data_IF_917046250977
#
_entry.id   IF_917046250977
#
_cell.length_a   1.000
_cell.length_b   1.000
_cell.length_c   1.000
_cell.angle_alpha   90.00
_cell.angle_beta   90.00
_cell.angle_gamma   90.00
#
_symmetry.space_group_name_H-M   'P 1'
#
loop_
_entity.id
_entity.type
_entity.pdbx_description
1 polymer ?
#
# COMPACT_ATOMS: atom_id res chain seq x y z
N UNK A 1 31.66 -10.72 6.12
CA UNK A 1 30.67 -9.50 5.75
C UNK A 1 29.79 -9.16 6.52
N UNK A 2 29.75 -7.44 6.27
CA UNK A 2 28.95 -6.47 7.56
C UNK A 2 27.29 -7.51 7.00
N UNK A 3 26.17 -6.82 8.23
CA UNK A 3 24.91 -6.48 7.77
C UNK A 3 24.63 -5.63 7.06
N UNK A 4 23.76 -5.64 6.26
CA UNK A 4 23.01 -5.20 5.32
C UNK A 4 21.48 -4.17 5.87
N UNK A 5 21.50 -3.23 5.93
CA UNK A 5 21.07 -2.16 6.47
C UNK A 5 19.50 -2.39 5.41
N UNK A 6 17.80 -2.49 5.53
CA UNK A 6 16.40 -2.49 5.12
C UNK A 6 16.82 -1.81 4.32
N UNK A 7 16.30 -1.58 3.02
CA UNK A 7 16.53 -0.23 2.03
C UNK A 7 15.56 1.07 2.21
N UNK A 8 14.18 0.16 2.47
CA UNK A 8 12.70 0.57 2.80
C UNK A 8 13.20 1.46 4.62
N UNK A 9 13.56 0.42 5.33
CA UNK A 9 13.69 1.39 6.52
C UNK A 9 14.84 2.57 7.06
N UNK A 10 15.75 2.28 5.89
CA UNK A 10 16.91 3.53 5.71
C UNK A 10 16.16 4.63 5.17
N UNK A 11 15.11 4.75 4.45
CA UNK A 11 14.89 5.70 3.82
C UNK A 11 13.26 6.54 4.47
N UNK A 12 13.27 5.48 6.17
CA UNK A 12 11.58 5.82 6.38
C UNK A 12 12.02 7.57 6.98
N UNK A 13 10.97 8.24 7.31
CA UNK A 13 10.71 9.28 7.56
C UNK A 13 11.51 10.49 6.80
N UNK A 14 12.16 10.10 5.65
CA UNK A 14 13.01 11.19 4.78
C UNK A 14 12.17 10.95 3.73
N UNK A 15 12.69 10.40 3.08
CA UNK A 15 11.94 10.22 1.16
C UNK A 15 10.26 9.03 1.32
N UNK A 16 10.60 8.43 2.33
CA UNK A 16 9.29 7.23 2.09
C UNK A 16 8.78 7.63 3.68
N UNK A 17 7.48 7.55 3.57
CA UNK A 17 6.61 7.35 4.44
C UNK A 17 6.61 5.99 5.05
N UNK A 18 5.68 5.83 5.99
CA UNK A 18 4.70 4.80 6.79
C UNK A 18 3.79 4.24 6.17
N UNK A 19 3.49 3.12 6.21
CA UNK A 19 2.27 2.29 5.88
C UNK A 19 0.96 2.37 6.99
N UNK A 20 1.40 2.84 8.08
CA UNK A 20 0.39 2.61 9.27
C UNK A 20 0.47 4.29 9.30
N UNK A 21 -0.69 5.26 9.33
CA UNK A 21 -0.68 6.68 9.99
C UNK A 21 -1.73 7.02 11.13
N UNK A 22 -1.02 6.71 11.83
CA UNK A 22 -1.81 6.45 13.74
C UNK A 22 -1.04 6.35 14.68
N UNK A 23 -1.87 7.10 15.54
CA UNK A 23 -0.82 7.18 16.99
C UNK A 23 -1.36 6.62 18.04
N UNK A 24 -0.88 6.19 19.47
CA UNK A 24 -1.66 5.57 20.39
C UNK A 24 -1.05 6.47 21.84
N UNK A 25 -2.20 6.93 22.77
CA UNK A 25 -1.16 7.43 23.23
C UNK A 25 -1.12 6.57 24.84
N UNK A 26 -1.21 5.23 25.22
CA UNK A 26 -1.17 4.42 25.87
C UNK A 26 -0.60 3.52 25.08
N UNK A 27 0.51 2.49 26.16
CA UNK A 27 0.66 1.26 25.50
C UNK A 27 -0.04 0.30 25.21
N UNK A 28 -0.84 -0.10 25.79
CA UNK A 28 -1.93 -0.99 25.81
C UNK A 28 -2.50 -0.81 24.54
N UNK A 29 -2.96 -0.02 24.34
CA UNK A 29 -3.46 0.75 23.05
C UNK A 29 -3.01 0.26 21.60
N UNK A 30 -2.04 0.56 21.87
CA UNK A 30 -0.74 0.68 20.94
C UNK A 30 -0.36 -1.08 20.46
N UNK A 31 -0.04 -1.73 21.76
CA UNK A 31 0.08 -3.34 21.11
C UNK A 31 -1.38 -3.99 20.68
N UNK A 32 -2.70 -3.17 21.28
CA UNK A 32 -4.07 -4.47 20.40
C UNK A 32 -3.96 -3.45 18.67
N UNK A 33 -3.98 -2.13 18.81
CA UNK A 33 -3.96 -1.53 17.36
C UNK A 33 -2.69 -2.24 16.19
N UNK A 34 -1.85 -2.34 16.87
CA UNK A 34 -0.33 -3.21 16.07
C UNK A 34 -0.73 -4.70 15.85
N UNK A 35 -1.36 -5.27 16.89
CA UNK A 35 -2.08 -6.71 16.84
C UNK A 35 -3.21 -6.55 15.37
N UNK A 36 -3.94 -5.63 15.68
CA UNK A 36 -5.38 -5.71 14.53
C UNK A 36 -4.56 -5.23 13.55
N UNK A 37 -3.19 -4.39 13.18
CA UNK A 37 -3.17 -4.03 11.65
C UNK A 37 -2.25 -5.19 10.71
N UNK A 38 -1.86 -6.14 11.98
CA UNK A 38 -1.51 -7.33 11.29
C UNK A 38 -2.30 -8.72 10.71
N UNK A 39 -3.34 -8.28 11.80
CA UNK A 39 -4.57 -9.42 11.36
C UNK A 39 -5.10 -8.70 9.67
N UNK A 40 -5.07 -7.18 10.01
CA UNK A 40 -6.14 -6.74 8.72
C UNK A 40 -5.43 -6.92 7.23
N UNK A 41 -4.12 -6.68 7.49
CA UNK A 41 -2.76 -6.97 6.31
C UNK A 41 -2.63 -8.33 5.82
N UNK A 42 -3.23 -9.27 6.61
CA UNK A 42 -3.30 -10.73 7.00
C UNK A 42 -3.80 -11.36 5.83
N UNK A 43 -5.16 -10.88 6.24
CA UNK A 43 -6.84 -11.23 6.19
C UNK A 43 -6.61 -10.78 4.51
N UNK A 44 -6.50 -9.53 4.26
CA UNK A 44 -5.99 -9.25 2.97
C UNK A 44 -5.14 -9.76 2.08
N UNK A 45 -4.15 -10.24 2.37
CA UNK A 45 -3.44 -11.02 1.57
C UNK A 45 -3.65 -12.00 1.44
N UNK A 46 -4.01 -13.24 2.57
CA UNK A 46 -4.41 -14.15 2.45
C UNK A 46 -5.55 -14.38 0.99
N UNK A 47 -6.53 -13.28 1.20
CA UNK A 47 -8.05 -13.30 0.21
C UNK A 47 -7.22 -13.17 -1.37
N UNK A 48 -6.62 -12.28 -1.22
CA UNK A 48 -6.21 -11.63 -2.88
C UNK A 48 -4.89 -11.80 -3.20
N UNK A 49 -3.55 -12.53 -2.47
CA UNK A 49 -2.40 -12.77 -2.44
C UNK A 49 -1.86 -13.29 -4.45
N UNK A 50 -2.74 -14.02 -4.46
CA UNK A 50 -2.47 -14.46 -5.91
C UNK A 50 -3.19 -14.03 -7.26
N UNK A 51 -4.53 -13.50 -7.16
CA UNK A 51 -4.82 -12.74 -7.75
C UNK A 51 -5.24 -10.99 -8.25
N UNK A 52 -4.76 -10.48 -7.05
CA UNK A 52 -5.05 -9.02 -6.80
C UNK A 52 -4.18 -8.48 -6.78
N UNK A 53 -2.12 -8.64 -7.12
CA UNK A 53 -1.62 -7.89 -7.47
C UNK A 53 -1.46 -6.96 -6.21
N UNK A 54 -1.69 -7.20 -5.57
CA UNK A 54 -1.56 -6.08 -4.26
C UNK A 54 0.03 -5.83 -3.89
N UNK A 55 0.43 -4.19 -4.18
CA UNK A 55 1.81 -3.74 -3.69
C UNK A 55 1.73 -3.40 -2.41
N UNK A 56 0.75 -2.71 -1.49
CA UNK A 56 0.74 -2.29 -0.51
C UNK A 56 -0.29 -1.95 0.18
N UNK A 57 -0.54 -2.15 1.82
CA UNK A 57 -1.81 -1.45 2.43
C UNK A 57 -1.24 -0.43 3.16
N UNK A 58 -2.06 0.83 3.26
CA UNK A 58 -2.07 1.76 4.54
C UNK A 58 -2.98 2.07 4.78
N UNK A 59 -2.90 2.24 6.20
CA UNK A 59 -4.19 1.65 6.93
C UNK A 59 -3.94 2.97 8.00
N UNK A 60 -4.92 4.30 7.71
CA UNK A 60 -5.21 5.34 9.10
C UNK A 60 -6.01 5.16 9.73
N UNK A 61 -6.11 5.57 10.96
CA UNK A 61 -6.94 5.52 12.46
C UNK A 61 -7.45 6.34 12.41
N UNK A 62 -8.72 7.10 12.44
CA UNK A 62 -9.54 7.70 13.26
C UNK A 62 -9.90 7.64 14.81
N UNK A 63 -10.61 7.88 15.39
CA UNK A 63 -11.51 7.49 16.94
C UNK A 63 -11.94 6.70 16.64
N UNK A 64 -13.06 6.96 15.69
CA UNK A 64 -14.31 5.53 15.35
C UNK A 64 -14.40 5.41 14.08
N UNK A 65 -13.48 5.42 13.25
CA UNK A 65 -13.25 5.32 11.82
C UNK A 65 -12.23 4.27 11.41
N UNK A 66 -11.90 3.29 10.75
CA UNK A 66 -10.59 2.90 10.40
C UNK A 66 -10.11 2.94 8.85
N UNK A 67 -9.42 4.00 8.25
CA UNK A 67 -9.43 3.79 6.58
C UNK A 67 -8.70 3.10 6.49
N UNK A 68 -8.60 2.04 5.41
CA UNK A 68 -7.68 1.40 4.65
C UNK A 68 -7.70 1.42 3.55
N UNK A 69 -6.61 1.62 2.99
CA UNK A 69 -6.46 2.22 1.32
C UNK A 69 -4.87 0.84 0.99
N UNK A 70 -5.50 0.09 -0.40
CA UNK A 70 -4.96 -1.11 -1.17
C UNK A 70 -4.81 -0.41 -2.36
N UNK A 71 -3.45 -0.55 -2.59
CA UNK A 71 -2.83 -0.31 -3.76
C UNK A 71 -2.73 -2.09 -4.14
N UNK A 72 -3.27 -1.78 -5.63
CA UNK A 72 -3.00 -2.92 -6.23
C UNK A 72 -2.68 -2.29 -7.70
N UNK A 73 -2.32 -3.26 -8.86
CA UNK A 73 -2.70 -2.84 -10.09
C UNK A 73 -3.73 -3.43 -10.91
N UNK A 74 -4.24 -4.20 -10.11
CA UNK A 74 -5.78 -5.35 -10.83
C UNK A 74 -7.31 -5.31 -10.09
N UNK A 75 -7.12 -3.39 -9.79
CA UNK A 75 -8.31 -3.15 -8.79
C UNK A 75 -9.87 -3.63 -9.16
N UNK A 76 -10.46 -4.37 -10.62
CA UNK A 76 -11.33 -5.00 -10.95
C UNK A 76 -11.52 -6.23 -10.12
N UNK A 77 -10.21 -7.03 -9.79
CA UNK A 77 -10.42 -8.21 -8.90
C UNK A 77 -10.70 -8.09 -7.55
N UNK A 78 -10.46 -6.76 -6.55
CA UNK A 78 -10.50 -6.86 -5.23
C UNK A 78 -11.88 -6.09 -5.43
N UNK A 79 -12.91 -5.10 -6.41
CA UNK A 79 -14.13 -4.47 -6.31
C UNK A 79 -14.65 -5.79 -6.52
N UNK A 80 -14.31 -6.46 -7.41
CA UNK A 80 -15.37 -7.59 -7.97
C UNK A 80 -16.80 -7.32 -8.49
N UNK A 81 -17.57 -8.07 -8.69
CA UNK A 81 -18.92 -7.45 -10.07
C UNK A 81 -19.94 -6.58 -9.18
N UNK A 82 -20.12 -5.78 -9.10
CA UNK A 82 -20.54 -4.89 -8.79
C UNK A 82 -20.39 -3.86 -7.40
N UNK A 83 -19.27 -4.49 -6.52
CA UNK A 83 -19.01 -4.03 -5.54
C UNK A 83 -19.42 -4.96 -4.54
N UNK A 84 -19.95 -5.86 -4.81
CA UNK A 84 -20.10 -7.39 -3.73
C UNK A 84 -18.76 -7.45 -2.72
N UNK A 85 -17.83 -7.76 -3.59
CA UNK A 85 -16.23 -8.18 -2.50
C UNK A 85 -15.58 -7.30 -2.31
N UNK A 86 -15.67 -5.61 -2.13
CA UNK A 86 -15.35 -4.99 -1.20
C UNK A 86 -16.67 -4.89 0.02
N UNK A 87 -17.66 -5.05 0.03
CA UNK A 87 -18.89 -5.01 1.31
C UNK A 87 -18.31 -5.97 2.09
N UNK A 88 -17.97 -7.44 1.51
CA UNK A 88 -17.66 -8.17 2.43
C UNK A 88 -16.45 -8.04 2.71
N UNK A 89 -15.61 -7.38 2.46
CA UNK A 89 -14.18 -6.94 2.80
C UNK A 89 -14.52 -5.61 4.17
N UNK A 90 -15.50 -5.06 3.75
CA UNK A 90 -15.53 -4.09 4.51
C UNK A 90 -16.18 -4.47 5.97
N UNK A 91 -17.56 -5.68 5.77
CA UNK A 91 -17.92 -6.03 6.99
C UNK A 91 -17.23 -7.36 7.91
N UNK A 92 -15.93 -7.58 7.03
CA UNK A 92 -15.50 -8.74 7.80
C UNK A 92 -14.25 -7.30 8.67
N UNK A 93 -13.89 -6.48 7.84
CA UNK A 93 -12.59 -5.29 8.37
C UNK A 93 -13.50 -4.48 9.40
N UNK A 94 -15.00 -4.75 9.54
CA UNK A 94 -15.72 -3.56 10.88
C UNK A 94 -15.62 -4.98 12.16
N UNK A 95 -16.23 -6.26 11.55
CA UNK A 95 -16.04 -7.45 12.82
C UNK A 95 -14.74 -7.48 13.28
N UNK A 96 -13.61 -7.30 12.34
CA UNK A 96 -12.33 -7.03 13.43
C UNK A 96 -12.06 -6.12 13.94
N UNK A 97 -12.52 -4.94 13.99
CA UNK A 97 -12.14 -3.55 14.60
C UNK A 97 -13.26 -3.31 15.35
N UNK A 98 -14.08 -3.54 15.55
CA UNK A 98 -15.54 -3.17 16.20
C UNK A 98 -15.65 -1.46 16.00
N UNK A 99 -15.15 -0.95 14.49
CA UNK A 99 -15.20 0.15 14.34
C UNK A 99 -15.74 0.24 12.65
N UNK A 100 -16.21 1.81 12.42
CA UNK A 100 -16.63 1.70 11.23
C UNK A 100 -15.56 1.73 10.15
N UNK A 101 -14.81 0.70 8.99
CA UNK A 101 -14.35 0.43 8.17
C UNK A 101 -14.70 1.32 7.04
N UNK A 102 -13.26 1.93 6.62
CA UNK A 102 -13.76 2.93 5.11
C UNK A 102 -12.47 1.66 4.57
N UNK A 103 -12.87 1.22 2.69
CA UNK A 103 -12.02 0.82 1.89
C UNK A 103 -11.90 1.47 0.96
N UNK A 104 -10.53 1.85 0.70
CA UNK A 104 -10.09 2.65 -0.68
C UNK A 104 -9.27 2.09 -1.37
N UNK A 105 -9.33 1.99 -2.65
CA UNK A 105 -8.80 0.91 -3.63
C UNK A 105 -8.14 1.62 -4.59
N UNK A 106 -6.57 1.99 -4.84
CA UNK A 106 -5.68 2.80 -5.89
C UNK A 106 -5.52 2.01 -6.55
N UNK A 107 -5.26 2.20 -7.52
CA UNK A 107 -4.93 1.46 -9.62
C UNK A 107 -3.07 1.64 -8.75
N UNK A 108 -2.27 0.52 -8.95
CA UNK A 108 -0.84 1.07 -9.44
C UNK A 108 -0.81 1.45 -10.69
N UNK A 109 -0.74 2.66 -11.00
CA UNK A 109 -0.33 3.05 -12.73
C UNK A 109 0.87 1.71 -13.54
N UNK A 110 2.23 1.22 -13.16
CA UNK A 110 3.43 1.10 -13.04
C UNK A 110 3.64 0.01 -12.72
N UNK A 111 2.68 -1.10 -12.67
CA UNK A 111 3.13 -2.26 -11.66
C UNK A 111 4.65 -2.93 -12.00
N UNK A 112 5.72 -2.46 -12.89
CA UNK A 112 6.36 -2.95 -13.41
C UNK A 112 7.98 -2.44 -12.34
N UNK A 113 7.61 -0.97 -12.09
CA UNK A 113 8.26 0.01 -11.04
C UNK A 113 8.30 -0.71 -9.39
N UNK A 114 7.01 -1.40 -9.36
CA UNK A 114 6.80 -1.96 -8.19
C UNK A 114 7.77 -2.84 -7.56
N UNK A 115 8.35 -3.63 -6.55
CA UNK A 115 9.51 -4.36 -6.37
C UNK A 115 8.41 -6.03 -5.69
N UNK A 116 7.72 -5.32 -5.18
CA UNK A 116 6.81 -6.89 -4.69
C UNK A 116 5.83 -7.11 -5.94
N UNK A 117 5.51 -6.54 -6.60
CA UNK A 117 4.56 -6.90 -7.84
C UNK A 117 5.54 -7.07 -8.82
N UNK A 118 7.12 -6.74 -9.01
CA UNK A 118 7.98 -7.42 -9.90
C UNK A 118 8.72 -9.09 -9.27
N UNK A 119 8.17 -9.22 -8.10
CA UNK A 119 9.04 -9.95 -7.09
C UNK A 119 7.67 -11.54 -7.28
N UNK A 120 6.83 -10.93 -7.06
CA UNK A 120 5.81 -11.99 -7.48
C UNK A 120 5.47 -12.69 -8.56
N UNK A 121 5.44 -11.68 -10.00
CA UNK A 121 6.05 -12.36 -10.66
C UNK A 121 6.92 -13.42 -11.12
N UNK A 122 7.99 -12.90 -10.48
CA UNK A 122 9.56 -13.78 -10.79
C UNK A 122 8.83 -15.05 -9.97
N UNK A 123 8.28 -15.04 -8.85
CA UNK A 123 7.98 -16.21 -8.14
C UNK A 123 7.10 -17.34 -8.99
N UNK A 124 5.91 -16.59 -9.45
CA UNK A 124 4.81 -17.56 -10.29
C UNK A 124 5.44 -17.86 -11.26
N UNK A 125 6.50 -17.11 -12.15
CA UNK A 125 7.08 -17.90 -13.48
C UNK A 125 7.82 -19.36 -13.17
N UNK A 126 8.73 -19.29 -11.91
CA UNK A 126 9.54 -20.00 -11.17
C UNK A 126 8.61 -21.44 -10.94
N UNK A 127 7.62 -21.21 -10.45
CA UNK A 127 6.53 -22.37 -10.05
C UNK A 127 5.99 -22.47 -11.19
N UNK A 128 5.98 -22.24 -12.19
CA UNK A 128 5.72 -22.79 -13.78
C UNK A 128 6.70 -23.19 -14.63
N UNK A 129 7.50 -23.03 -13.78
CA UNK A 129 9.11 -23.89 -14.33
C UNK A 129 9.88 -23.10 -15.11
N UNK A 130 9.79 -21.97 -15.41
CA UNK A 130 10.04 -21.14 -16.21
C UNK A 130 11.83 -21.13 -15.07
N UNK A 131 12.77 -21.61 -16.64
CA UNK A 131 14.44 -21.16 -16.36
C UNK A 131 14.40 -19.99 -15.68
N UNK A 132 14.63 -19.58 -14.29
CA UNK A 132 15.04 -18.51 -13.54
C UNK A 132 16.13 -17.26 -13.98
N UNK A 133 17.16 -17.89 -15.03
CA UNK A 133 17.75 -16.78 -15.26
C UNK A 133 16.63 -16.10 -16.67
N UNK A 134 16.08 -16.57 -17.31
CA UNK A 134 14.92 -16.32 -18.24
C UNK A 134 14.14 -14.96 -17.92
N UNK A 135 13.20 -15.78 -15.99
CA UNK A 135 12.66 -14.97 -15.63
C UNK A 135 13.11 -13.73 -15.10
N UNK A 136 14.16 -13.48 -14.42
CA UNK A 136 15.02 -12.14 -14.62
C UNK A 136 15.60 -11.27 -15.33
N UNK A 137 15.70 -11.65 -16.81
CA UNK A 137 16.06 -11.06 -17.63
C UNK A 137 15.18 -10.59 -17.92
N UNK A 138 14.37 -11.02 -18.81
CA UNK A 138 12.33 -10.78 -19.01
C UNK A 138 12.07 -9.51 -17.71
N UNK A 139 12.08 -10.07 -16.80
CA UNK A 139 11.82 -8.91 -15.53
C UNK A 139 12.24 -7.69 -15.82
N UNK A 140 13.96 -7.74 -15.80
CA UNK A 140 14.69 -6.33 -15.66
C UNK A 140 13.98 -5.73 -16.73
N UNK A 141 14.36 -6.82 -18.05
CA UNK A 141 14.04 -5.53 -19.19
C UNK A 141 12.71 -4.78 -19.26
N UNK A 142 11.57 -5.19 -18.43
CA UNK A 142 10.23 -4.85 -18.75
C UNK A 142 10.43 -3.62 -17.60
N UNK A 143 11.02 -3.42 -16.18
CA UNK A 143 10.90 -2.85 -15.63
C UNK A 143 12.26 -1.42 -15.52
N UNK A 144 13.10 -1.78 -16.90
CA UNK A 144 13.92 -0.75 -17.63
C UNK A 144 13.56 -0.29 -18.41
N UNK A 145 12.65 -0.57 -19.56
CA UNK A 145 11.47 -0.04 -20.16
C UNK A 145 10.28 0.56 -19.50
N UNK A 146 10.09 0.60 -18.13
CA UNK A 146 8.84 0.94 -17.70
C UNK A 146 10.07 2.29 -16.91
N UNK A 147 11.30 2.64 -17.23
CA UNK A 147 11.68 3.54 -16.60
C UNK A 147 12.27 3.57 -15.63
N UNK A 148 12.89 2.60 -15.08
CA UNK A 148 13.24 2.41 -13.82
C UNK A 148 14.96 2.81 -13.75
N UNK A 149 15.60 3.40 -13.83
CA UNK A 149 17.17 3.94 -13.46
C UNK A 149 17.78 2.62 -13.16
N UNK A 150 17.64 1.55 -12.61
CA UNK A 150 18.43 0.44 -12.16
C UNK A 150 17.34 -0.42 -11.14
N UNK A 151 17.72 -2.35 -11.93
CA UNK A 151 17.41 -2.68 -11.00
C UNK A 151 18.39 -4.16 -10.93
N UNK A 152 18.45 -4.88 -9.43
CA UNK A 152 18.79 -5.39 -8.80
C UNK A 152 17.94 -6.59 -8.12
N UNK A 153 18.52 -7.84 -8.21
CA UNK A 153 17.28 -9.14 -8.33
C UNK A 153 18.66 -10.22 -7.83
N UNK A 154 18.06 -10.76 -6.42
CA UNK A 154 18.86 -11.94 -6.01
C UNK A 154 17.89 -12.97 -5.66
N UNK A 155 18.18 -14.43 -6.35
CA UNK A 155 17.11 -15.52 -5.95
C UNK A 155 18.28 -16.40 -5.49
N UNK A 156 17.95 -17.28 -4.71
CA UNK A 156 18.31 -18.67 -3.35
C UNK A 156 17.26 -19.32 -3.29
N UNK A 157 18.15 -20.48 -3.55
CA UNK A 157 17.77 -21.76 -3.14
C UNK A 157 17.96 -23.23 -3.66
N UNK A 158 17.65 -24.43 -4.50
CA UNK A 158 17.68 -25.29 -5.06
C UNK A 158 17.12 -24.86 -6.69
N UNK A 159 18.32 -23.54 -7.16
CA UNK A 159 17.67 -23.13 -8.60
C UNK A 159 17.76 -24.07 -9.58
N UNK A 160 16.76 -24.22 -10.58
CA UNK A 160 16.43 -25.35 -11.15
C UNK A 160 16.49 -26.89 -10.85
N UNK A 161 16.04 -26.98 -9.64
CA UNK A 161 15.99 -28.44 -9.06
C UNK A 161 17.56 -28.87 -8.48
N UNK A 162 18.65 -27.81 -8.65
CA UNK A 162 20.07 -28.69 -8.26
C UNK A 162 19.49 -28.92 -6.68
N UNK A 163 20.53 -30.16 -6.36
CA UNK A 163 20.35 -30.78 -5.20
C UNK A 163 21.45 -29.63 -3.98
N UNK A 164 22.17 -28.88 -4.29
CA UNK A 164 22.78 -27.85 -3.35
C UNK A 164 22.39 -26.73 -3.75
N UNK A 165 21.67 -25.95 -2.56
CA UNK A 165 21.24 -24.68 -3.16
C UNK A 165 22.72 -23.56 -3.06
N UNK A 166 21.98 -22.75 -4.18
CA UNK A 166 22.85 -21.18 -4.70
C UNK A 166 22.37 -20.31 -4.38
N UNK A 167 22.87 -18.93 -4.24
CA UNK A 167 22.41 -17.88 -4.77
C UNK A 167 23.13 -17.19 -5.82
N UNK A 168 22.19 -16.67 -7.17
CA UNK A 168 22.63 -16.14 -7.88
C UNK A 168 22.16 -14.85 -8.21
N UNK A 169 22.72 -13.81 -9.32
CA UNK A 169 22.23 -12.45 -8.69
C UNK A 169 22.11 -11.59 -10.13
N UNK A 170 21.14 -10.95 -10.44
CA UNK A 170 21.07 -10.48 -12.01
C UNK A 170 20.98 -8.71 -11.64
N UNK A 171 21.30 -7.94 -12.20
CA UNK A 171 21.69 -6.58 -11.93
C UNK A 171 21.85 -5.96 -13.59
N UNK A 172 21.15 -4.58 -13.46
CA UNK A 172 21.37 -3.79 -14.49
C UNK A 172 21.06 -2.52 -14.31
N UNK A 173 22.13 -1.15 -14.82
CA UNK A 173 21.55 -0.17 -14.81
C UNK A 173 22.83 -0.05 -13.13
N UNK A 174 21.94 1.13 -12.49
CA UNK A 174 23.10 1.30 -11.01
C UNK A 174 21.67 1.48 -9.57
N UNK A 175 22.45 0.94 -8.97
CA UNK A 175 21.41 0.79 -7.49
C UNK A 175 22.00 1.31 -6.01
N UNK A 176 21.84 2.31 -6.56
CA UNK A 176 23.13 3.51 -5.16
C UNK A 176 22.32 3.17 -3.78
N UNK A 177 22.56 1.96 -3.54
CA UNK A 177 21.79 1.53 -1.81
C UNK A 177 22.36 2.49 -0.48
N UNK A 178 23.40 2.99 -0.49
CA UNK A 178 23.62 3.96 0.69
C UNK A 178 23.94 5.56 0.46
N UNK A 179 22.96 5.80 -1.11
CA UNK A 179 22.95 7.21 -0.90
C UNK A 179 21.18 7.35 -0.53
N UNK A 180 21.02 8.14 0.63
CA UNK A 180 19.65 8.61 1.10
C UNK A 180 18.97 9.23 0.14
N UNK A 181 19.02 9.79 -0.43
CA UNK A 181 18.01 10.62 -1.51
C UNK A 181 17.90 9.72 -2.69
N UNK A 182 18.37 8.66 -2.51
CA UNK A 182 17.88 7.42 -4.26
C UNK A 182 16.89 7.07 -3.64
N UNK A 183 15.46 7.10 -4.15
CA UNK A 183 14.78 5.86 -3.98
C UNK A 183 14.40 4.67 -4.80
N UNK A 184 14.49 4.16 -3.89
CA UNK A 184 14.51 2.33 -4.00
C UNK A 184 13.56 1.78 -3.44
N UNK A 185 12.43 1.09 -4.20
CA UNK A 185 11.86 0.05 -3.57
C UNK A 185 12.65 -1.30 -3.48
N UNK A 186 11.85 -1.93 -2.67
CA UNK A 186 12.87 -2.94 -2.11
C UNK A 186 11.40 -4.17 -1.58
N UNK A 187 11.48 -5.16 -2.26
CA UNK A 187 10.55 -6.48 -1.49
C UNK A 187 11.37 -7.60 -1.39
N UNK A 188 10.85 -8.30 -0.38
CA UNK A 188 11.28 -10.08 -0.68
C UNK A 188 10.15 -10.96 -1.10
N UNK A 189 10.17 -11.87 -2.10
CA UNK A 189 9.16 -12.78 -2.54
C UNK A 189 9.31 -14.20 -2.17
N UNK A 190 8.46 -15.06 -2.22
CA UNK A 190 8.64 -16.90 -1.76
C UNK A 190 7.98 -17.10 -3.10
N UNK A 191 9.31 -18.22 -4.02
CA UNK A 191 7.99 -18.90 -4.97
C UNK A 191 8.35 -21.03 -4.31
N UNK A 192 7.39 -21.15 -3.88
CA UNK A 192 6.77 -22.53 -3.66
C UNK A 192 6.88 -23.22 -4.58
N UNK A 193 8.31 -23.77 -5.08
CA UNK A 193 8.21 -25.08 -5.66
C UNK A 193 8.37 -26.71 -5.08
N UNK A 194 8.13 -27.74 -5.94
CA UNK A 194 8.54 -29.14 -5.75
C UNK A 194 9.66 -29.18 -5.06
N UNK A 195 10.50 -28.80 -5.26
CA UNK A 195 12.06 -29.08 -4.84
C UNK A 195 12.04 -28.51 -3.58
N UNK A 196 11.33 -27.22 -2.70
CA UNK A 196 11.49 -26.50 -2.00
C UNK A 196 11.00 -25.07 -2.25
N UNK A 197 11.50 -23.99 -1.00
CA UNK A 197 11.73 -22.59 -1.19
C UNK A 197 12.37 -22.04 -2.10
N UNK A 198 11.96 -21.13 -2.90
CA UNK A 198 13.04 -19.89 -3.71
C UNK A 198 12.95 -18.77 -3.05
N UNK A 199 13.76 -18.48 -2.45
CA UNK A 199 13.68 -17.02 -2.14
C UNK A 199 14.19 -15.82 -3.11
N UNK A 200 13.40 -14.58 -3.31
CA UNK A 200 13.60 -13.53 -4.11
C UNK A 200 13.69 -12.27 -3.75
N UNK A 201 14.64 -11.38 -3.85
CA UNK A 201 15.15 -10.24 -3.63
C UNK A 201 15.00 -9.33 -4.86
N UNK A 202 14.56 -8.21 -4.80
CA UNK A 202 14.18 -7.34 -5.42
C UNK A 202 14.49 -5.86 -4.82
N UNK A 203 14.86 -5.29 -5.98
CA UNK A 203 15.52 -3.66 -5.21
C UNK A 203 15.51 -3.45 -7.40
N UNK A 204 14.40 -2.13 -6.86
CA UNK A 204 14.73 -1.37 -7.80
C UNK A 204 14.53 0.12 -7.67
N UNK A 205 15.39 0.92 -8.46
CA UNK A 205 15.60 2.04 -8.22
C UNK A 205 15.17 3.18 -9.57
N UNK A 206 14.49 4.25 -8.88
CA UNK A 206 13.58 4.95 -9.53
C UNK A 206 14.59 6.45 -10.10
N UNK A 207 15.20 6.62 -9.53
CA UNK A 207 16.00 7.77 -9.59
C UNK A 207 16.04 8.63 -8.14
N UNK A 208 16.64 9.93 -8.07
CA UNK A 208 17.33 10.55 -7.07
C UNK A 208 15.68 11.39 -6.82
N UNK A 209 15.66 12.08 -5.37
CA UNK A 209 14.51 12.95 -4.73
C UNK A 209 15.52 14.07 -4.49
N UNK A 210 14.91 14.88 -5.38
CA UNK A 210 15.67 16.07 -4.68
C UNK A 210 15.09 16.31 -2.97
N UNK A 211 15.66 16.85 -2.03
CA UNK A 211 15.33 16.91 -0.73
C UNK A 211 15.80 18.67 -0.80
N UNK A 212 15.06 19.16 -1.66
CA UNK A 212 15.10 20.88 -1.20
C UNK A 212 13.96 20.97 -0.40
N UNK A 213 13.82 22.08 0.55
CA UNK A 213 13.95 22.95 1.30
C UNK A 213 12.38 23.07 1.29
N UNK A 214 12.05 23.10 -0.51
CA UNK A 214 10.95 23.50 -0.93
C UNK A 214 9.79 22.05 -1.01
N UNK A 215 10.42 21.51 -1.47
CA UNK A 215 9.66 20.16 -2.15
C UNK A 215 9.48 19.46 -0.38
N UNK A 216 10.18 19.90 1.21
CA UNK A 216 10.13 18.97 2.25
C UNK A 216 8.55 20.01 2.57
N UNK A 217 8.73 21.28 2.30
CA UNK A 217 7.31 22.44 2.65
C UNK A 217 6.28 22.03 2.05
N UNK A 218 6.03 21.91 0.71
CA UNK A 218 5.28 21.26 -0.60
C UNK A 218 4.53 19.82 0.19
N UNK A 219 5.38 18.91 0.98
CA UNK A 219 4.86 17.91 1.55
C UNK A 219 4.58 17.97 2.35
N UNK A 220 4.61 18.91 3.48
CA UNK A 220 3.85 18.97 4.59
C UNK A 220 2.62 19.92 4.28
N UNK A 221 2.42 20.74 3.50
CA UNK A 221 1.32 21.64 3.40
C UNK A 221 0.33 20.69 2.36
N UNK A 222 0.84 19.55 1.49
CA UNK A 222 -0.14 18.68 0.84
C UNK A 222 -1.10 17.72 1.97
N UNK A 223 -0.11 17.50 3.00
CA UNK A 223 -0.43 16.77 4.18
C UNK A 223 -1.41 17.35 4.57
N UNK A 224 -1.36 18.80 5.28
CA UNK A 224 -2.08 19.73 6.21
C UNK A 224 -3.78 19.89 5.42
N UNK A 225 -3.33 20.36 3.77
CA UNK A 225 -4.52 20.52 3.44
C UNK A 225 -5.53 18.98 3.22
N UNK A 226 -4.46 17.73 3.02
CA UNK A 226 -5.73 16.89 3.10
C UNK A 226 -6.25 16.83 4.25
N UNK A 227 -5.91 16.91 5.46
CA UNK A 227 -6.40 16.70 6.48
C UNK A 227 -7.61 17.58 6.88
N UNK A 228 -7.44 19.39 6.15
CA UNK A 228 -8.16 20.29 6.72
C UNK A 228 -9.46 20.03 5.28
N UNK A 229 -9.50 19.38 4.45
CA UNK A 229 -10.55 19.62 3.90
C UNK A 229 -11.42 18.62 4.28
N UNK A 230 -11.15 17.98 5.13
CA UNK A 230 -12.18 16.28 5.59
C UNK A 230 -12.85 17.37 6.70
N UNK A 231 -12.34 18.41 7.51
CA UNK A 231 -13.03 19.26 8.66
C UNK A 231 -14.01 20.03 8.06
N UNK A 232 -13.79 20.64 6.69
CA UNK A 232 -14.98 21.67 6.25
C UNK A 232 -16.40 21.12 5.37
N UNK A 233 -16.22 19.77 4.72
CA UNK A 233 -17.47 19.04 4.71
C UNK A 233 -18.06 18.51 5.40
N UNK A 234 -17.94 18.68 7.05
CA UNK A 234 -18.77 18.65 8.41
C UNK A 234 -19.63 19.55 9.05
N UNK A 235 -18.59 20.64 8.39
CA UNK A 235 -19.18 22.18 9.26
C UNK A 235 -20.43 22.51 8.04
N UNK A 236 -20.26 22.81 6.74
CA UNK A 236 -21.47 22.66 5.74
C UNK A 236 -22.53 21.82 6.01
N UNK A 237 -22.39 20.81 6.41
CA UNK A 237 -24.01 19.82 6.57
C UNK A 237 -24.17 20.25 7.94
N UNK A 238 -23.51 21.01 9.29
CA UNK A 238 -24.55 21.43 10.21
C UNK A 238 -25.13 22.73 10.40
N UNK A 239 -24.54 23.81 9.25
CA UNK A 239 -25.49 24.74 8.98
C UNK A 239 -26.75 24.42 7.90
N UNK A 240 -26.57 23.79 6.61
CA UNK A 240 -27.65 23.53 5.91
C UNK A 240 -28.63 23.03 6.82
N UNK A 241 -28.68 22.23 7.95
CA UNK A 241 -29.46 21.33 8.64
C UNK A 241 -30.16 22.65 9.39
N UNK A 242 -29.65 23.27 10.22
CA UNK A 242 -30.03 24.60 11.15
C UNK A 242 -30.82 25.24 10.26
N UNK A 243 -30.61 25.74 9.11
CA UNK A 243 -31.39 26.71 8.28
C UNK A 243 -32.60 26.05 7.41
N UNK A 244 -32.98 24.63 7.86
CA UNK A 244 -34.02 23.88 7.28
C UNK A 244 -34.96 23.82 8.51
N UNK A 245 -34.58 23.99 9.87
CA UNK A 245 -35.48 24.02 11.02
C UNK A 245 -36.29 25.33 11.22
N UNK A 246 -35.53 26.43 10.87
CA UNK A 246 -35.56 27.45 11.30
C UNK A 246 -36.86 28.09 9.95
N UNK A 247 -36.81 27.47 8.99
CA UNK A 247 -37.80 28.16 7.50
C UNK A 247 -39.13 26.89 8.30
N UNK A 248 -38.95 25.74 8.82
CA UNK A 248 -40.19 25.28 9.00
C UNK A 248 -41.05 25.74 10.49
N UNK A 249 -40.21 26.83 11.46
CA UNK A 249 -40.90 27.02 12.43
C UNK A 249 -42.00 28.42 11.21
N UNK A 250 -41.40 28.63 11.10
CA UNK A 250 -41.75 30.73 10.39
C UNK A 250 -42.62 30.24 9.24
N UNK A 251 -42.92 29.03 8.63
CA UNK A 251 -44.27 28.10 8.09
C UNK A 251 -45.53 28.18 8.99
N UNK A 252 -45.57 27.47 10.45
CA UNK A 252 -46.36 27.13 11.22
C UNK A 252 -46.52 28.33 12.02
N UNK A 253 -45.81 29.37 12.27
CA UNK A 253 -46.56 30.27 12.84
C UNK A 253 -46.95 31.72 11.85
N UNK A 254 -46.87 31.71 10.52
CA UNK A 254 -47.68 32.44 9.52
C UNK A 254 -49.08 31.99 9.39
N UNK A 255 -48.91 30.62 9.50
CA UNK A 255 -50.16 29.72 9.31
C UNK A 255 -51.36 30.00 10.61
N UNK A 256 -51.05 29.78 11.37
CA UNK A 256 -51.76 30.32 12.57
C UNK A 256 -52.04 32.08 12.66
N UNK A 257 -52.07 32.72 12.28
CA UNK A 257 -51.72 33.71 12.14
C UNK A 257 -53.23 33.96 11.04
N UNK A 258 -53.64 33.60 10.14
CA UNK A 258 -54.64 33.67 9.49
C UNK A 258 -55.86 32.77 9.57
N UNK A 259 -55.97 32.53 10.72
CA UNK A 259 -56.93 31.48 11.07
C UNK A 259 -57.84 32.39 12.31
N UNK A 260 -57.65 33.42 12.20
CA UNK A 260 -58.56 34.17 13.79
C UNK A 260 -58.72 35.15 12.98
#
# INVERSE_FOLDING_TARGET
MGQKTHPKGFRLGGIRDWNSHWFAAHASDYKKLTSEDYVIRKMVNDKYSESGAISRIDIERGAQEVVVTIYTARPGIIIGRGGTAVDVIREDLESLTGKKARLNIQEVRQPDLDALLVGRSIAEQLQRRVAYRRALRTAAQRTMQSGASGIKMVVSGRLGGAEIARSDKYMEGRVPLHTLRAQIDYAVSEAFTTFGVIGIKVWIYTGDVSMSPESLRARTENRTTMSNDRGDENSNKRTRGGRRKSRKKDIEENVATQTN
#
